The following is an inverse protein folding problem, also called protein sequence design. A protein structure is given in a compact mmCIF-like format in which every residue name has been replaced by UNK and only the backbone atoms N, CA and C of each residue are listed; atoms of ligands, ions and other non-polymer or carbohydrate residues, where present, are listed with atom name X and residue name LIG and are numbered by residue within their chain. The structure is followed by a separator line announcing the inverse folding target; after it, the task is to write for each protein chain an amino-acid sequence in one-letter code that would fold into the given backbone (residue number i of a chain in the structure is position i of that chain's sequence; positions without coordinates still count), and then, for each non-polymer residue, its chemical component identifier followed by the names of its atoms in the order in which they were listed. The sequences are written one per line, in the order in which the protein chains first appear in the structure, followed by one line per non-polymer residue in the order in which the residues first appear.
data_IF_254534538489
#
_entry.id   IF_254534538489
#
_cell.length_a   1.000
_cell.length_b   1.000
_cell.length_c   1.000
_cell.angle_alpha   90.00
_cell.angle_beta   90.00
_cell.angle_gamma   90.00
#
_symmetry.space_group_name_H-M   'P 1'
#
loop_
_entity.id
_entity.type
_entity.pdbx_description
1 polymer ?
#
# COMPACT_ATOMS: atom_id res chain seq x y z
N UNK A 1 6.49 18.17 0.38
CA UNK A 1 5.84 16.63 0.58
C UNK A 1 5.19 15.73 -0.30
N UNK A 2 5.80 14.76 -0.28
CA UNK A 2 5.28 13.55 -1.42
C UNK A 2 4.66 12.66 -0.55
N UNK A 3 3.21 12.74 -1.09
CA UNK A 3 2.01 12.18 0.27
C UNK A 3 1.43 10.87 -0.88
N UNK A 4 1.52 9.57 -0.27
CA UNK A 4 1.68 8.12 -1.35
C UNK A 4 0.40 7.45 -0.15
N UNK A 5 -0.68 7.21 -0.96
CA UNK A 5 -1.85 6.31 0.27
C UNK A 5 -1.60 4.49 -0.88
N UNK A 6 -1.79 3.56 0.03
CA UNK A 6 -1.55 2.72 -0.50
C UNK A 6 -2.50 1.88 -0.69
N UNK A 7 -3.30 0.99 -1.42
CA UNK A 7 -4.77 0.77 -1.56
C UNK A 7 -4.44 -0.62 -1.68
N UNK A 8 -5.56 -1.78 -1.05
CA UNK A 8 -5.78 -2.95 -1.14
C UNK A 8 -7.48 -3.15 -1.06
N UNK A 9 -7.55 -4.21 -1.13
CA UNK A 9 -9.49 -4.55 -0.78
C UNK A 9 -9.72 -4.44 0.79
N UNK A 10 -9.16 -5.33 1.50
CA UNK A 10 -9.72 -4.95 3.25
C UNK A 10 -8.68 -3.72 3.92
N UNK A 11 -7.40 -3.52 3.62
CA UNK A 11 -6.41 -2.76 4.38
C UNK A 11 -5.74 -3.35 5.40
N UNK A 12 -5.89 -4.58 5.50
CA UNK A 12 -5.97 -5.64 6.85
C UNK A 12 -4.23 -6.47 6.69
N UNK A 13 -3.97 -6.54 5.04
CA UNK A 13 -2.37 -7.35 4.67
C UNK A 13 -1.92 -6.36 3.99
N UNK A 14 -2.53 -6.48 2.59
CA UNK A 14 -1.23 -5.73 1.35
C UNK A 14 -0.65 -4.23 1.44
N UNK A 15 -1.78 -3.70 1.72
CA UNK A 15 -1.71 -2.38 1.65
C UNK A 15 -0.91 -1.77 3.11
N UNK A 16 -1.44 -1.99 4.12
CA UNK A 16 -0.75 -1.96 5.73
C UNK A 16 1.11 -2.74 5.17
N UNK A 17 1.06 -3.46 4.83
CA UNK A 17 2.45 -3.82 4.86
C UNK A 17 2.89 -2.94 3.79
N UNK A 18 2.33 -2.65 2.69
CA UNK A 18 2.99 -0.98 1.88
C UNK A 18 3.33 -0.11 2.60
N UNK A 19 2.55 0.31 3.15
CA UNK A 19 2.48 1.57 4.40
C UNK A 19 3.89 1.22 4.62
N UNK A 20 4.07 0.51 6.01
CA UNK A 20 5.26 0.39 6.71
C UNK A 20 6.84 0.18 6.35
N UNK A 21 6.48 -1.26 5.28
CA UNK A 21 7.72 -0.93 4.35
C UNK A 21 7.91 0.53 4.18
N UNK A 22 7.33 0.96 3.11
CA UNK A 22 7.56 2.27 2.61
C UNK A 22 7.91 3.41 3.49
N UNK A 23 7.31 3.05 4.67
CA UNK A 23 7.50 4.04 5.93
C UNK A 23 9.16 4.02 6.25
N UNK A 24 9.74 2.19 6.36
CA UNK A 24 10.94 1.92 7.19
C UNK A 24 11.92 2.22 6.24
N UNK A 25 11.66 2.14 5.21
CA UNK A 25 12.75 2.52 3.52
C UNK A 25 12.93 4.07 3.59
N UNK A 26 12.02 4.78 3.76
CA UNK A 26 11.95 6.22 3.68
C UNK A 26 12.74 6.32 4.82
N UNK A 27 12.89 6.10 6.14
CA UNK A 27 13.39 6.35 7.16
C UNK A 27 15.08 5.83 7.19
N UNK A 28 15.13 5.00 7.17
CA UNK A 28 16.76 4.40 6.93
C UNK A 28 17.14 5.32 5.61
N UNK A 29 16.76 5.96 4.87
CA UNK A 29 17.08 7.24 3.45
C UNK A 29 17.57 8.23 4.02
N UNK A 30 16.87 8.32 5.53
CA UNK A 30 16.80 9.81 5.87
C UNK A 30 16.06 10.60 5.24
N UNK A 31 15.02 10.25 4.42
CA UNK A 31 13.85 10.86 3.90
C UNK A 31 12.10 10.67 4.70
N UNK A 32 12.02 10.47 5.90
CA UNK A 32 10.84 10.93 6.70
C UNK A 32 10.32 12.36 6.45
N UNK A 33 10.71 13.44 6.62
CA UNK A 33 10.31 14.71 6.52
C UNK A 33 9.80 14.82 5.19
N UNK A 34 9.99 14.07 3.99
CA UNK A 34 9.48 14.63 2.86
C UNK A 34 8.40 13.50 2.50
N UNK A 35 8.32 12.65 3.48
CA UNK A 35 6.90 11.85 2.54
C UNK A 35 5.89 11.60 3.66
N UNK A 36 4.54 11.39 3.31
CA UNK A 36 3.54 11.08 4.16
C UNK A 36 2.47 10.26 3.43
N UNK A 37 3.07 9.12 4.22
CA UNK A 37 2.37 7.57 3.72
C UNK A 37 1.44 6.92 4.14
N UNK A 38 0.23 6.73 3.70
CA UNK A 38 -0.67 5.69 4.21
C UNK A 38 -1.07 5.17 3.69
N UNK A 39 -2.42 4.11 4.37
CA UNK A 39 -2.95 2.95 3.25
C UNK A 39 -4.35 3.00 3.76
N UNK A 40 -5.44 2.53 2.48
CA UNK A 40 -6.25 2.13 2.85
C UNK A 40 -7.53 1.02 1.95
N UNK A 41 -8.76 0.56 2.18
CA UNK A 41 -9.87 -0.06 1.81
C UNK A 41 -10.48 0.49 1.14
N UNK A 42 -10.44 -0.71 -0.59
CA UNK A 42 -11.64 -0.32 -1.45
C UNK A 42 -13.00 -0.48 -0.47
N UNK A 43 -13.07 -1.56 0.04
CA UNK A 43 -14.36 -1.96 0.67
C UNK A 43 -14.44 -1.42 2.31
N UNK A 44 -15.90 -2.02 3.01
CA UNK A 44 -16.06 -1.59 3.66
C UNK A 44 -16.06 -2.86 5.06
N UNK A 45 -15.53 -3.87 4.45
CA UNK A 45 -15.69 -5.11 4.93
C UNK A 45 -14.90 -5.34 6.62
N UNK A 46 -13.64 -4.47 6.29
CA UNK A 46 -12.73 -4.70 7.48
C UNK A 46 -12.50 -3.55 8.44
N UNK A 47 -13.17 -2.26 8.14
CA UNK A 47 -13.26 -0.97 8.73
C UNK A 47 -13.12 -0.86 10.31
N UNK A 48 -12.00 -0.69 10.62
CA UNK A 48 -11.57 -1.08 12.07
C UNK A 48 -10.68 -1.99 12.97
N UNK A 49 -10.63 -3.12 12.16
CA UNK A 49 -9.82 -4.16 12.49
C UNK A 49 -8.15 -3.96 12.18
N UNK A 50 -7.50 -4.41 13.22
CA UNK A 50 -6.32 -4.28 12.93
C UNK A 50 -5.42 -5.08 11.82
N UNK A 51 -4.24 -4.57 11.75
CA UNK A 51 -3.09 -5.54 10.70
C UNK A 51 -3.67 -6.83 10.91
N UNK A 52 -3.68 -8.04 9.77
CA UNK A 52 -4.16 -9.37 9.93
C UNK A 52 -3.00 -9.93 10.74
N UNK A 53 -2.99 -10.61 11.90
CA UNK A 53 -1.77 -11.40 12.67
C UNK A 53 -0.52 -11.85 11.65
N UNK A 54 -0.98 -12.53 10.60
CA UNK A 54 0.04 -13.22 9.72
C UNK A 54 1.10 -12.17 9.43
N UNK A 55 0.32 -11.02 9.02
CA UNK A 55 1.24 -10.17 8.13
C UNK A 55 1.83 -8.83 8.90
N UNK A 56 1.63 -9.21 10.62
CA UNK A 56 1.99 -8.24 11.62
C UNK A 56 3.63 -9.24 12.02
N UNK A 57 2.83 -10.49 12.05
CA UNK A 57 4.34 -11.68 12.74
C UNK A 57 5.42 -11.29 11.06
N UNK A 58 5.18 -11.09 10.19
CA UNK A 58 6.04 -10.89 8.59
C UNK A 58 6.84 -9.82 9.07
N UNK A 59 5.58 -8.69 9.28
CA UNK A 59 6.45 -7.54 9.93
C UNK A 59 7.70 -6.96 10.55
N UNK A 60 7.44 -8.12 11.83
CA UNK A 60 8.27 -7.64 12.70
C UNK A 60 9.04 -8.73 12.44
N UNK A 61 9.21 -9.71 11.84
CA UNK A 61 10.49 -10.53 11.57
C UNK A 61 11.57 -9.34 10.98
N UNK A 62 11.39 -8.52 10.27
CA UNK A 62 11.95 -7.22 9.57
C UNK A 62 12.01 -6.01 10.55
N UNK A 63 11.67 -6.26 11.88
CA UNK A 63 11.98 -5.40 13.02
C UNK A 63 10.93 -4.35 12.72
N UNK A 64 9.82 -4.39 11.84
CA UNK A 64 8.96 -3.35 11.44
C UNK A 64 7.56 -3.49 12.56
N UNK A 65 6.93 -2.49 13.16
CA UNK A 65 5.79 -2.39 14.23
C UNK A 65 4.98 -1.98 12.98
N UNK A 66 3.89 -2.02 13.28
CA UNK A 66 2.24 -1.71 12.60
C UNK A 66 1.51 -1.38 13.64
N UNK A 67 1.64 -1.19 14.76
CA UNK A 67 1.20 -0.98 15.83
C UNK A 67 0.51 0.35 15.88
N UNK A 68 -1.17 0.26 16.18
CA UNK A 68 -1.98 1.12 15.55
C UNK A 68 -2.63 1.38 14.84
N UNK A 69 -2.34 0.15 14.03
CA UNK A 69 -3.07 0.79 12.51
C UNK A 69 -4.33 0.12 12.48
N UNK A 70 -5.29 0.40 11.87
CA UNK A 70 -6.91 0.09 11.58
C UNK A 70 -7.16 0.58 9.96
N UNK A 71 -7.94 -0.45 9.68
CA UNK A 71 -8.24 -0.09 8.20
C UNK A 71 -9.46 0.79 8.55
N UNK A 72 -9.60 1.39 7.07
CA UNK A 72 -10.16 2.38 6.89
C UNK A 72 -10.28 2.08 5.62
N UNK A 73 -11.64 2.95 4.90
CA UNK A 73 -12.24 3.00 3.27
C UNK A 73 -11.59 4.24 3.10
N UNK A 74 -11.10 3.74 1.65
CA UNK A 74 -10.85 5.49 0.60
C UNK A 74 -11.96 6.11 0.40
N UNK A 75 -11.62 7.35 0.08
CA UNK A 75 -12.70 8.53 0.16
C UNK A 75 -12.52 9.24 -1.02
N UNK A 76 -12.98 9.62 -2.05
CA UNK A 76 -13.10 11.08 -3.09
C UNK A 76 -11.96 11.98 -2.81
N UNK A 77 -12.18 12.46 -1.14
CA UNK A 77 -10.89 13.35 -0.95
C UNK A 77 -9.45 13.15 -0.72
N UNK A 78 -9.70 11.82 -1.09
CA UNK A 78 -8.27 10.46 -1.04
C UNK A 78 -7.43 11.46 -2.33
N UNK A 79 -8.12 11.40 -3.18
CA UNK A 79 -8.04 11.19 -4.62
C UNK A 79 -6.90 12.94 -4.52
N UNK A 80 -7.47 13.82 -3.96
CA UNK A 80 -7.26 15.21 -4.24
C UNK A 80 -5.77 15.33 -3.07
N UNK A 81 -5.83 13.99 -2.33
CA UNK A 81 -5.00 14.50 -0.63
C UNK A 81 -3.99 14.10 -0.76
N UNK A 82 -3.69 12.91 -2.02
CA UNK A 82 -2.23 12.12 -2.05
C UNK A 82 -2.23 12.64 -3.51
N UNK A 83 -0.61 12.69 -3.74
CA UNK A 83 0.45 12.45 -5.25
C UNK A 83 0.20 11.61 -6.02
N UNK A 84 0.35 9.86 -4.92
CA UNK A 84 0.15 8.70 -5.58
C UNK A 84 -0.89 8.10 -4.80
N UNK A 85 -1.60 7.39 -5.57
CA UNK A 85 -2.58 5.88 -5.42
C UNK A 85 -2.31 4.83 -5.61
N UNK A 86 -1.63 3.69 -4.95
CA UNK A 86 -0.70 2.81 -5.51
C UNK A 86 -1.75 1.36 -4.74
N UNK A 87 -2.27 0.49 -5.97
CA UNK A 87 -2.74 0.21 -6.13
C UNK A 87 -2.17 -1.51 -5.70
N UNK A 88 -2.43 -2.96 -5.23
CA UNK A 88 -1.87 -3.78 -5.50
C UNK A 88 -2.39 -4.82 -6.92
N UNK A 89 -3.53 -4.97 -6.91
CA UNK A 89 -3.79 -5.72 -8.14
C UNK A 89 -5.18 -4.88 -8.82
N UNK A 90 -5.26 -5.60 -10.10
CA UNK A 90 -6.46 -5.21 -10.85
C UNK A 90 -7.55 -5.23 -10.56
N UNK A 91 -8.33 -5.79 -9.65
CA UNK A 91 -9.93 -6.01 -8.36
C UNK A 91 -9.24 -4.13 -7.65
N UNK A 92 -8.39 -3.89 -7.63
CA UNK A 92 -8.36 -2.79 -6.56
C UNK A 92 -8.37 -1.65 -7.68
N UNK A 93 -7.47 -1.41 -8.92
CA UNK A 93 -7.83 -0.54 -9.93
C UNK A 93 -9.46 -0.49 -10.35
N UNK A 94 -10.12 -1.55 -10.48
CA UNK A 94 -11.64 -1.27 -10.72
C UNK A 94 -12.41 -0.78 -9.61
N UNK A 95 -12.31 -1.34 -8.34
CA UNK A 95 -12.63 -0.73 -6.98
C UNK A 95 -12.61 0.42 -7.18
N UNK A 96 -11.35 1.41 -7.05
CA UNK A 96 -11.10 2.23 -7.27
C UNK A 96 -11.57 3.22 -7.84
N UNK A 97 -12.14 3.06 -9.23
CA UNK A 97 -12.92 3.75 -10.14
C UNK A 97 -13.92 4.94 -9.80
N UNK A 98 -14.95 4.43 -8.35
CA UNK A 98 -15.76 4.82 -7.73
C UNK A 98 -15.43 6.19 -7.20
N UNK A 99 -14.06 6.14 -6.24
CA UNK A 99 -13.34 6.99 -6.00
C UNK A 99 -12.84 8.45 -6.71
N UNK A 100 -12.02 7.76 -7.51
CA UNK A 100 -11.05 8.27 -8.29
C UNK A 100 -11.53 9.22 -9.79
N UNK A 101 -12.45 8.14 -10.14
CA UNK A 101 -13.06 8.76 -11.91
C UNK A 101 -11.90 7.84 -12.71
N UNK A 102 -12.30 8.71 -13.75
CA UNK A 102 -11.20 8.42 -14.83
C UNK A 102 -9.81 8.47 -14.75
N UNK A 103 -9.38 9.10 -13.59
CA UNK A 103 -7.94 9.30 -12.83
C UNK A 103 -7.42 10.69 -13.97
N UNK A 104 -7.98 11.91 -14.02
CA UNK A 104 -7.58 13.04 -14.59
C UNK A 104 -6.59 13.14 -14.85
N UNK A 105 -5.87 12.83 -13.36
CA UNK A 105 -4.77 13.44 -12.74
C UNK A 105 -3.45 12.52 -13.03
N UNK A 106 -3.91 11.47 -13.49
CA UNK A 106 -2.62 10.25 -13.61
C UNK A 106 -1.89 9.74 -12.14
N UNK A 107 -2.64 9.91 -11.00
CA UNK A 107 -1.94 9.62 -10.30
C UNK A 107 -1.94 7.98 -9.79
N UNK A 108 -2.96 7.55 -10.50
CA UNK A 108 -3.16 5.72 -9.97
C UNK A 108 -2.18 4.80 -10.70
N UNK A 109 -1.35 4.14 -9.69
CA UNK A 109 -1.14 2.70 -10.66
C UNK A 109 -0.73 1.87 -9.89
N UNK A 110 -0.09 0.66 -10.10
CA UNK A 110 -0.57 -0.78 -9.55
C UNK A 110 1.53 -0.31 -9.05
N UNK A 111 1.41 -1.05 -7.68
CA UNK A 111 2.74 -1.50 -7.05
C UNK A 111 3.50 -2.04 -7.60
N UNK A 112 3.54 -2.90 -8.57
CA UNK A 112 4.33 -3.66 -9.08
C UNK A 112 4.90 -3.18 -10.99
N UNK A 113 4.13 -2.11 -11.05
CA UNK A 113 4.41 -1.79 -12.86
C UNK A 113 5.68 -0.90 -12.30
N UNK A 114 5.67 -0.36 -11.14
CA UNK A 114 7.18 0.94 -10.50
C UNK A 114 8.41 -0.38 -10.95
N UNK A 115 7.94 -1.70 -11.09
CA UNK A 115 8.92 -3.17 -10.62
C UNK A 115 9.61 -3.17 -12.58
N UNK A 116 10.61 -4.46 -12.56
CA UNK A 116 10.92 -4.88 -14.00
C UNK A 116 10.29 -5.92 -14.04
N UNK A 117 8.77 -6.58 -13.07
CA UNK A 117 8.00 -7.93 -13.14
C UNK A 117 6.53 -7.04 -12.63
N UNK A 118 6.40 -6.42 -13.79
CA UNK A 118 4.74 -5.24 -13.49
C UNK A 118 3.40 -6.65 -13.24
N UNK A 119 2.65 -6.28 -13.09
CA UNK A 119 1.29 -7.17 -12.27
C UNK A 119 0.92 -6.80 -11.44
N UNK A 120 0.46 -8.19 -10.71
CA UNK A 120 0.05 -7.45 -9.22
C UNK A 120 0.35 -8.41 -8.07
N UNK A 121 0.50 -8.28 -6.67
CA UNK A 121 0.55 -8.61 -5.76
C UNK A 121 -0.23 -9.44 -5.32
N UNK A 122 0.11 -10.78 -5.46
CA UNK A 122 -1.14 -11.98 -4.74
C UNK A 122 -1.81 -11.66 -3.62
N UNK A 123 -3.28 -11.87 -3.28
CA UNK A 123 -3.38 -11.54 -2.04
C UNK A 123 -2.88 -12.66 -1.01
N UNK A 124 -2.50 -12.59 -0.02
CA UNK A 124 -2.08 -13.38 0.53
C UNK A 124 -3.25 -14.03 1.94
N UNK A 125 -4.48 -13.38 1.85
CA UNK A 125 -5.64 -13.46 2.82
C UNK A 125 -5.90 -15.14 2.03
N UNK A 126 -5.42 -15.44 0.31
CA UNK A 126 -6.16 -16.57 -0.28
C UNK A 126 -5.40 -17.31 -0.10
N UNK A 127 -3.71 -17.16 -0.45
CA UNK A 127 -2.41 -18.11 -0.92
C UNK A 127 -1.97 -18.31 0.28
N UNK A 128 -2.13 -17.77 1.42
CA UNK A 128 -1.79 -17.95 2.84
C UNK A 128 0.04 -17.40 3.08
N UNK A 129 0.47 -17.12 1.64
CA UNK A 129 1.68 -16.70 1.17
C UNK A 129 2.25 -15.91 1.77
N UNK A 130 2.51 -15.27 2.83
CA UNK A 130 2.91 -13.82 3.12
C UNK A 130 4.49 -13.34 3.01
N UNK A 131 5.12 -14.64 2.61
CA UNK A 131 6.86 -14.27 2.12
C UNK A 131 6.55 -13.66 0.94
N UNK A 132 5.67 -13.80 0.32
CA UNK A 132 5.87 -13.71 -1.46
C UNK A 132 5.36 -12.41 -1.99
N UNK A 133 4.43 -12.62 -0.47
CA UNK A 133 3.57 -10.76 -0.22
C UNK A 133 4.98 -9.69 0.21
N UNK A 134 5.52 -10.16 1.12
CA UNK A 134 6.50 -9.60 1.62
C UNK A 134 7.89 -8.98 0.71
N UNK A 135 7.96 -10.50 -0.27
CA UNK A 135 9.00 -10.10 -1.49
C UNK A 135 8.51 -8.79 -2.65
N UNK A 136 7.96 -9.09 -2.91
CA UNK A 136 7.01 -8.15 -3.93
C UNK A 136 6.83 -7.03 -3.37
N UNK A 137 5.86 -6.66 -2.13
CA UNK A 137 5.85 -5.37 -1.77
C UNK A 137 6.89 -4.35 -1.09
N UNK A 138 8.10 -5.36 -0.86
CA UNK A 138 9.46 -4.68 -0.50
C UNK A 138 10.16 -4.03 -2.24
N UNK A 139 10.25 -5.31 -3.45
CA UNK A 139 10.53 -4.51 -4.41
C UNK A 139 9.93 -3.72 -4.68
N UNK A 140 8.55 -3.75 -4.95
CA UNK A 140 7.43 -2.70 -5.22
C UNK A 140 7.90 -1.32 -4.76
N UNK A 141 8.52 -1.01 -3.19
CA UNK A 141 8.47 0.15 -2.60
C UNK A 141 9.78 0.17 -2.56
N UNK A 142 11.16 -0.55 -2.78
CA UNK A 142 12.03 0.33 -3.63
C UNK A 142 11.97 0.86 -4.59
N UNK A 143 11.43 0.24 -5.13
CA UNK A 143 11.37 0.92 -7.04
C UNK A 143 10.51 2.17 -6.74
N UNK A 144 9.36 2.03 -6.23
CA UNK A 144 8.66 4.04 -5.88
C UNK A 144 9.42 4.50 -5.27
N UNK A 145 10.12 4.40 -4.27
CA UNK A 145 11.13 5.10 -3.42
C UNK A 145 12.04 5.78 -4.54
N UNK A 146 13.01 5.08 -5.34
CA UNK A 146 14.11 5.70 -6.23
C UNK A 146 12.88 6.27 -7.20
N UNK A 147 11.88 6.40 -7.88
CA UNK A 147 11.13 7.25 -8.75
C UNK A 147 11.01 8.73 -8.17
N UNK A 148 10.99 8.47 -6.45
CA UNK A 148 9.81 9.58 -6.06
C UNK A 148 11.14 10.76 -5.31
N UNK A 149 12.05 9.92 -4.65
CA UNK A 149 13.70 10.86 -4.21
C UNK A 149 14.49 11.72 -5.12
#
# INVERSE_FOLDING_TARGET
MIKVLFICHGNICRSPMAEYIMKDLVSKAGLSDQFEIASAATSTEEIGNPVYPPAQRKLAEHGISCEGKTARQMTRRDYETYDYLIAMDHNNLRNMARFVGGDPEHKVSLLMDHTRRPGDVADPWYTGDFEATWQDVLEGCTALLEELR
#
